data_IF_060142273382
#
_entry.id   IF_060142273382
#
_cell.length_a   1.000
_cell.length_b   1.000
_cell.length_c   1.000
_cell.angle_alpha   90.00
_cell.angle_beta   90.00
_cell.angle_gamma   90.00
#
_symmetry.space_group_name_H-M   'P 1'
#
loop_
_entity.id
_entity.type
_entity.pdbx_description
1 polymer ?
#
# COMPACT_ATOMS: atom_id res chain seq x y z
N UNK A 1 -26.15 -17.58 -8.08
CA UNK A 1 -24.37 -17.53 -8.11
C UNK A 1 -24.33 -16.24 -7.61
N UNK A 2 -23.73 -15.88 -5.96
CA UNK A 2 -23.63 -14.98 -5.55
C UNK A 2 -21.94 -13.81 -5.95
N UNK A 3 -22.90 -12.70 -6.73
CA UNK A 3 -21.91 -11.73 -6.77
C UNK A 3 -20.91 -10.98 -5.48
N UNK A 4 -19.71 -11.54 -5.90
CA UNK A 4 -18.89 -10.89 -4.83
C UNK A 4 -18.89 -9.65 -4.92
N UNK A 5 -19.32 -9.07 -4.07
CA UNK A 5 -19.34 -7.63 -4.10
C UNK A 5 -18.16 -7.01 -4.52
N UNK A 6 -18.46 -5.90 -4.71
CA UNK A 6 -17.08 -4.83 -5.60
C UNK A 6 -16.99 -3.89 -4.11
N UNK A 7 -16.27 -4.40 -3.04
CA UNK A 7 -15.48 -3.59 -1.77
C UNK A 7 -14.84 -3.10 -3.00
N UNK A 8 -14.75 -2.19 -2.74
CA UNK A 8 -14.12 -0.76 -3.10
C UNK A 8 -12.63 -1.06 -3.27
N UNK A 9 -12.02 -1.57 -4.25
CA UNK A 9 -10.48 -2.05 -3.81
C UNK A 9 -9.82 -0.74 -3.26
N UNK A 10 -9.68 -1.00 -2.12
CA UNK A 10 -8.75 -0.23 -0.76
C UNK A 10 -7.50 0.05 -1.77
N UNK A 11 -7.32 1.22 -2.53
CA UNK A 11 -5.81 1.66 -3.10
C UNK A 11 -4.83 1.95 -2.46
N UNK A 12 -5.18 1.68 -1.42
CA UNK A 12 -4.48 2.17 -0.53
C UNK A 12 -4.42 1.34 1.11
N UNK A 13 -2.58 1.16 1.80
CA UNK A 13 -3.14 0.50 3.30
C UNK A 13 -3.19 1.36 3.92
N UNK A 14 -3.99 0.74 5.33
CA UNK A 14 -4.18 1.51 6.38
C UNK A 14 -2.68 2.34 7.24
N UNK A 15 -2.89 3.45 7.29
CA UNK A 15 -1.72 4.03 8.29
C UNK A 15 -1.17 3.31 9.36
N UNK A 16 -1.87 2.98 10.35
CA UNK A 16 -1.60 2.11 11.39
C UNK A 16 -0.50 0.47 11.15
N UNK A 17 -0.88 -0.14 9.84
CA UNK A 17 -0.62 -1.24 9.26
C UNK A 17 0.57 -0.78 8.35
N UNK A 18 0.22 0.50 7.79
CA UNK A 18 1.83 0.75 6.42
C UNK A 18 2.83 0.94 7.49
N UNK A 19 2.78 2.14 8.83
CA UNK A 19 3.96 2.32 9.71
C UNK A 19 4.31 1.02 10.92
N UNK A 20 3.54 0.17 10.92
CA UNK A 20 3.70 -1.13 11.72
C UNK A 20 4.82 -1.86 10.85
N UNK A 21 4.18 -2.17 9.81
CA UNK A 21 4.84 -3.41 8.83
C UNK A 21 5.88 -2.71 8.22
N UNK A 22 6.31 -0.90 8.30
CA UNK A 22 6.85 -0.64 7.38
C UNK A 22 6.76 -0.85 5.57
N UNK A 23 5.84 -1.01 5.73
CA UNK A 23 4.97 -1.32 4.04
C UNK A 23 4.13 -0.45 3.49
N UNK A 24 4.32 0.27 1.99
CA UNK A 24 3.43 0.89 1.39
C UNK A 24 3.18 0.05 0.14
N UNK A 25 1.62 0.59 -0.42
CA UNK A 25 1.42 0.01 -1.63
C UNK A 25 1.14 1.06 -2.67
N UNK A 26 1.50 1.07 -3.91
CA UNK A 26 0.99 1.87 -4.83
C UNK A 26 0.54 1.46 -5.97
N UNK A 27 -0.71 1.67 -6.33
CA UNK A 27 -0.94 1.03 -7.43
C UNK A 27 -1.16 2.47 -8.49
N UNK A 28 -0.69 2.11 -9.41
CA UNK A 28 -0.56 2.48 -10.79
C UNK A 28 -1.29 1.69 -12.04
N UNK A 29 -2.04 2.56 -13.02
CA UNK A 29 -2.58 2.24 -14.11
C UNK A 29 -2.22 0.77 -14.87
N UNK A 30 -1.00 0.34 -15.20
CA UNK A 30 -0.35 -0.97 -15.50
C UNK A 30 0.52 -1.85 -14.73
N UNK A 31 0.84 -0.70 -13.68
CA UNK A 31 1.86 -1.35 -12.53
C UNK A 31 1.72 -1.30 -10.99
N UNK A 32 1.64 -1.99 -10.06
CA UNK A 32 1.91 -2.21 -8.94
C UNK A 32 2.99 -2.52 -8.13
N UNK A 33 3.09 -1.50 -6.84
CA UNK A 33 4.76 -1.53 -5.94
C UNK A 33 4.54 -1.63 -4.58
N UNK A 34 5.07 -2.70 -4.18
CA UNK A 34 4.69 -2.64 -2.87
C UNK A 34 6.11 -1.96 -2.22
N UNK A 35 6.05 -0.99 -2.20
CA UNK A 35 7.36 -0.36 -1.19
C UNK A 35 7.65 -1.18 0.42
N UNK A 36 8.66 -1.16 0.64
CA UNK A 36 8.83 -2.05 2.38
C UNK A 36 10.33 -1.66 2.68
N UNK A 37 10.66 -1.74 4.50
CA UNK A 37 11.82 -1.95 4.68
C UNK A 37 12.34 -3.29 5.30
N UNK A 38 13.65 -3.61 4.53
CA UNK A 38 14.36 -4.95 5.54
C UNK A 38 14.22 -5.42 7.08
N UNK A 39 13.61 -6.21 7.57
CA UNK A 39 13.28 -7.32 6.21
C UNK A 39 11.95 -7.19 6.37
N UNK A 40 11.70 -7.58 5.03
CA UNK A 40 10.10 -7.50 4.98
C UNK A 40 9.16 -8.93 5.47
N UNK A 41 8.01 -8.84 6.94
CA UNK A 41 7.14 -9.23 6.89
C UNK A 41 6.15 -10.04 5.95
N UNK A 42 6.60 -11.89 6.89
CA UNK A 42 5.66 -12.64 5.49
C UNK A 42 4.27 -12.47 6.01
N UNK A 43 3.67 -12.11 6.91
CA UNK A 43 2.22 -11.63 7.65
C UNK A 43 2.17 -10.34 6.62
N UNK A 44 2.73 -9.57 6.53
CA UNK A 44 2.27 -8.13 5.93
C UNK A 44 1.81 -8.58 4.45
N UNK A 45 3.00 -9.62 3.65
CA UNK A 45 3.17 -9.60 2.28
C UNK A 45 2.16 -10.42 2.32
N UNK A 46 1.48 -11.40 2.48
CA UNK A 46 0.41 -12.16 2.17
C UNK A 46 -0.93 -11.17 2.69
N UNK A 47 -1.50 -10.47 3.89
CA UNK A 47 -2.47 -9.33 3.64
C UNK A 47 -1.99 -8.65 2.58
N UNK A 48 -0.85 -7.71 2.18
CA UNK A 48 -1.37 -7.25 1.24
C UNK A 48 -1.55 -8.06 -0.14
N UNK A 49 -1.07 -9.19 -0.30
CA UNK A 49 -1.86 -9.69 -1.91
C UNK A 49 -3.11 -10.20 -1.25
N UNK A 50 -3.96 -10.51 -0.02
CA UNK A 50 -5.54 -10.98 0.66
C UNK A 50 -6.03 -9.46 -0.26
N UNK A 51 -5.59 -8.41 -0.02
CA UNK A 51 -6.55 -7.02 0.07
C UNK A 51 -6.28 -6.59 -1.30
N UNK A 52 -5.22 -6.22 -1.77
CA UNK A 52 -5.32 -5.73 -3.39
C UNK A 52 -5.46 -6.78 -4.38
N UNK A 53 -5.26 -8.34 -3.90
CA UNK A 53 -5.48 -9.63 -5.31
C UNK A 53 -4.88 -9.30 -6.59
N UNK A 54 -3.86 -8.61 -6.56
CA UNK A 54 -3.17 -8.47 -7.99
C UNK A 54 -1.69 -8.64 -8.00
N UNK A 55 -1.27 -8.67 -9.15
CA UNK A 55 0.54 -8.17 -8.74
C UNK A 55 1.01 -7.15 -8.82
N UNK A 56 1.97 -7.65 -7.91
CA UNK A 56 2.74 -6.11 -8.11
C UNK A 56 4.65 -6.74 -7.70
N UNK A 57 5.25 -6.09 -8.00
CA UNK A 57 7.00 -5.81 -7.50
C UNK A 57 7.01 -5.54 -5.92
N UNK A 58 8.12 -5.93 -5.75
CA UNK A 58 8.43 -5.67 -4.37
C UNK A 58 9.65 -4.74 -4.58
N UNK A 59 10.17 -3.76 -3.57
CA UNK A 59 11.23 -2.49 -3.81
C UNK A 59 11.27 -2.18 -2.46
N UNK A 60 12.46 -2.76 -2.37
CA UNK A 60 13.06 -2.04 -0.54
C UNK A 60 13.67 -1.01 -0.46
N UNK A 61 13.43 -0.24 0.26
CA UNK A 61 13.94 1.08 0.94
C UNK A 61 14.57 1.03 2.11
N UNK A 62 15.47 1.82 2.04
CA UNK A 62 15.82 2.42 3.05
C UNK A 62 14.92 3.18 4.27
N UNK A 63 15.02 2.87 5.26
CA UNK A 63 14.02 3.33 6.59
C UNK A 63 13.95 5.07 6.37
N UNK A 64 14.77 6.01 5.80
CA UNK A 64 15.02 7.39 5.62
C UNK A 64 14.14 7.58 4.67
N UNK A 65 14.27 6.94 3.82
CA UNK A 65 13.49 7.06 2.71
C UNK A 65 11.65 6.54 2.47
N UNK A 66 11.93 5.89 3.40
CA UNK A 66 10.31 4.97 3.54
C UNK A 66 9.31 6.04 4.63
N UNK A 67 9.90 6.94 5.49
CA UNK A 67 9.16 7.72 5.89
C UNK A 67 8.46 8.95 4.98
N UNK A 68 9.70 9.05 4.45
CA UNK A 68 9.49 10.59 3.62
C UNK A 68 7.87 9.66 2.55
N UNK A 69 8.12 8.73 2.25
CA UNK A 69 7.32 8.14 0.83
C UNK A 69 5.73 7.94 1.69
N UNK A 70 5.84 7.68 3.24
CA UNK A 70 4.92 7.23 3.92
C UNK A 70 4.21 8.57 4.23
N UNK A 71 5.04 9.49 4.37
CA UNK A 71 4.42 11.17 4.57
C UNK A 71 3.98 11.44 3.51
N UNK A 72 4.18 11.52 2.67
CA UNK A 72 3.81 12.27 1.01
C UNK A 72 1.92 11.32 0.73
N UNK A 73 2.27 9.95 0.77
CA UNK A 73 0.82 9.41 0.62
C UNK A 73 -0.87 9.61 1.25
N UNK A 74 0.41 10.05 2.52
CA UNK A 74 -0.85 10.06 3.69
C UNK A 74 -1.52 11.78 3.86
N UNK A 75 -0.75 12.77 3.56
CA UNK A 75 -0.64 14.03 2.93
C UNK A 75 -1.10 14.70 1.85
N UNK A 76 -1.61 13.48 0.45
CA UNK A 76 -1.65 13.95 -0.41
C UNK A 76 -3.05 13.66 -0.49
N UNK A 77 -3.73 12.85 0.81
CA UNK A 77 -5.18 12.30 0.88
C UNK A 77 -5.89 13.73 1.40
N UNK A 78 -5.91 14.44 2.01
CA UNK A 78 -6.44 15.77 2.59
C UNK A 78 -6.62 16.73 1.72
N UNK A 79 -6.04 16.64 0.52
CA UNK A 79 -5.96 17.94 -0.57
C UNK A 79 -6.91 17.81 -1.61
N UNK A 80 -7.64 16.67 -2.18
CA UNK A 80 -8.34 16.30 -3.01
C UNK A 80 -9.80 16.22 -2.98
N UNK A 81 -10.26 17.04 -1.69
CA UNK A 81 -11.73 17.31 -1.85
C UNK A 81 -11.94 19.00 -1.69
N UNK A 82 -11.42 19.48 -2.59
CA UNK A 82 -11.78 21.34 -3.26
C UNK A 82 -11.65 21.12 -4.64
N UNK A 83 -11.81 20.80 -5.57
CA UNK A 83 -12.34 21.63 -6.28
C UNK A 83 -13.64 20.46 -7.70
#
# INVERSE_FOLDING_TARGET
MESLEHRPLANRLPFSFANRFKVVFEAHEEQSVLYYVEPLALNALQEVKRVFRRPFELYSLPSSEFDAKLTQLISVTHLKRAN
#
